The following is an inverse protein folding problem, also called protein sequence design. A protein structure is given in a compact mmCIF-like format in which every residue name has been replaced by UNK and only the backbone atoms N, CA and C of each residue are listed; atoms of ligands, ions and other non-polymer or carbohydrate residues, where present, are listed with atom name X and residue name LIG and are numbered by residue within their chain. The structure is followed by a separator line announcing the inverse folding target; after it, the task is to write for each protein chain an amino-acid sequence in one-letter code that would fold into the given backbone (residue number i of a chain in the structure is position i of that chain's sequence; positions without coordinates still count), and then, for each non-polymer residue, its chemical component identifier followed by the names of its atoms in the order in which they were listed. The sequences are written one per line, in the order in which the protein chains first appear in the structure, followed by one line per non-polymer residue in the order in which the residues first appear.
data_IF_912940222537
#
_entry.id   IF_912940222537
#
_cell.length_a   1.000
_cell.length_b   1.000
_cell.length_c   1.000
_cell.angle_alpha   90.00
_cell.angle_beta   90.00
_cell.angle_gamma   90.00
#
_symmetry.space_group_name_H-M   'P 1'
#
loop_
_entity.id
_entity.type
_entity.pdbx_description
1 polymer ?
#
# COMPACT_ATOMS: atom_id res chain seq x y z
N UNK A 1 11.55 -2.73 0.30
CA UNK A 1 10.22 -1.50 0.72
C UNK A 1 11.32 -1.03 1.88
N UNK A 2 10.82 0.13 2.14
CA UNK A 2 11.34 0.70 3.55
C UNK A 2 10.60 1.99 3.96
N UNK A 3 10.46 2.23 4.84
CA UNK A 3 9.67 4.23 5.14
C UNK A 3 10.52 5.03 4.20
N UNK A 4 9.80 5.38 3.86
CA UNK A 4 10.33 6.75 3.07
C UNK A 4 10.07 6.66 1.26
N UNK A 5 10.02 5.11 1.46
CA UNK A 5 9.59 4.71 -0.32
C UNK A 5 8.97 5.20 -1.02
N UNK A 6 8.68 5.23 -2.11
CA UNK A 6 7.66 5.68 -2.71
C UNK A 6 6.91 4.04 -3.74
N UNK A 7 5.81 3.82 -3.70
CA UNK A 7 4.87 3.07 -4.21
C UNK A 7 3.60 3.64 -5.73
N UNK A 8 4.08 3.37 -6.95
CA UNK A 8 2.71 3.45 -7.86
C UNK A 8 1.81 2.35 -7.51
N UNK A 9 0.51 2.94 -7.39
CA UNK A 9 -0.72 1.91 -7.53
C UNK A 9 -1.28 1.75 -8.82
N UNK A 10 -1.41 0.49 -8.96
CA UNK A 10 -1.69 0.04 -10.64
C UNK A 10 -2.27 -0.45 -10.65
N UNK A 11 -3.12 -1.26 -11.94
CA UNK A 11 -4.61 -1.82 -12.03
C UNK A 11 -5.76 -1.36 -12.05
N UNK A 12 -7.16 -1.94 -12.24
CA UNK A 12 -8.25 -1.48 -11.44
C UNK A 12 -8.69 -2.76 -10.46
N UNK A 13 -9.93 -1.93 -10.04
CA UNK A 13 -10.61 -2.83 -8.46
C UNK A 13 -11.18 -3.99 -9.57
N UNK A 14 -11.44 -4.71 -8.94
CA UNK A 14 -12.26 -5.91 -8.71
C UNK A 14 -13.59 -6.20 -9.77
N UNK A 15 -14.31 -4.86 -10.00
CA UNK A 15 -15.58 -4.13 -10.36
C UNK A 15 -15.16 -3.39 -11.99
N UNK A 16 -14.01 -3.24 -12.27
CA UNK A 16 -12.99 -2.34 -13.12
C UNK A 16 -12.91 -0.84 -13.18
N UNK A 17 -13.20 -0.57 -11.81
CA UNK A 17 -13.32 0.90 -11.43
C UNK A 17 -11.39 1.20 -11.62
N UNK A 18 -11.46 2.42 -12.21
CA UNK A 18 -9.58 2.92 -12.10
C UNK A 18 -9.46 3.41 -10.59
N UNK A 19 -8.29 2.48 -10.53
CA UNK A 19 -8.38 2.82 -8.78
C UNK A 19 -6.82 4.18 -8.44
N UNK A 20 -6.54 4.30 -9.83
CA UNK A 20 -5.68 5.70 -9.26
C UNK A 20 -6.58 6.94 -9.51
N UNK A 21 -7.43 7.07 -10.42
CA UNK A 21 -8.55 8.58 -10.45
C UNK A 21 -8.92 8.61 -9.25
N UNK A 22 -9.75 7.09 -8.26
CA UNK A 22 -10.38 7.34 -6.89
C UNK A 22 -9.18 8.19 -6.27
N UNK A 23 -7.91 6.96 -5.76
CA UNK A 23 -7.13 6.92 -4.90
C UNK A 23 -5.49 7.42 -4.85
N UNK A 24 -5.48 8.24 -5.76
CA UNK A 24 -4.37 8.88 -6.10
C UNK A 24 -3.11 7.36 -6.58
N UNK A 25 -2.22 7.83 -7.55
CA UNK A 25 -1.54 7.10 -8.03
C UNK A 25 -0.34 6.88 -7.27
N UNK A 26 0.68 7.77 -6.53
CA UNK A 26 1.39 7.88 -5.90
C UNK A 26 1.35 7.73 -4.31
N UNK A 27 1.98 6.64 -3.23
CA UNK A 27 1.60 6.37 -2.33
C UNK A 27 3.00 6.43 -1.94
N UNK A 28 3.42 6.82 -0.59
CA UNK A 28 4.81 6.45 0.34
C UNK A 28 4.05 5.56 1.54
N UNK A 29 5.53 5.19 2.08
CA UNK A 29 5.51 3.86 2.89
C UNK A 29 5.62 5.19 4.39
N UNK A 30 5.13 5.07 5.08
CA UNK A 30 5.02 5.47 6.16
C UNK A 30 5.55 4.72 7.60
N UNK A 31 5.30 3.31 7.61
CA UNK A 31 5.84 2.68 8.56
C UNK A 31 5.54 1.33 8.06
N UNK A 32 6.95 0.04 8.35
CA UNK A 32 6.55 -1.10 8.14
C UNK A 32 6.60 -1.27 9.66
N UNK A 33 5.61 -2.82 10.01
CA UNK A 33 5.37 -3.22 11.19
C UNK A 33 4.06 -4.94 11.14
N UNK A 34 4.58 -5.39 11.82
CA UNK A 34 4.19 -6.52 12.21
C UNK A 34 2.26 -6.17 12.43
N UNK A 35 1.70 -7.21 11.44
CA UNK A 35 0.23 -7.14 12.27
C UNK A 35 -0.36 -7.78 13.35
N UNK A 36 -1.46 -6.97 13.64
CA UNK A 36 -2.28 -7.42 14.87
C UNK A 36 -2.49 -8.58 15.07
N UNK A 37 -2.53 -8.84 16.47
CA UNK A 37 -3.29 -10.27 16.27
C UNK A 37 -5.09 -9.47 16.04
N UNK A 38 -5.87 -10.47 15.01
CA UNK A 38 -7.33 -10.04 14.67
C UNK A 38 -7.09 -9.36 13.49
N UNK A 39 -5.86 -8.73 12.67
CA UNK A 39 -6.22 -8.46 11.78
C UNK A 39 -6.62 -8.97 10.49
N UNK A 40 -6.35 -8.18 9.52
CA UNK A 40 -6.34 -8.95 7.69
C UNK A 40 -5.19 -9.91 7.51
N UNK A 41 -4.06 -9.69 7.56
CA UNK A 41 -3.16 -10.17 8.31
C UNK A 41 -2.95 -11.42 8.89
N UNK A 42 -2.55 -12.40 9.21
CA UNK A 42 -1.85 -13.47 10.23
C UNK A 42 -0.76 -12.56 11.13
N UNK A 43 -1.27 -12.57 12.19
CA UNK A 43 -0.30 -11.96 13.24
C UNK A 43 1.20 -12.36 13.19
N UNK A 44 2.06 -10.71 13.08
CA UNK A 44 3.58 -10.98 13.01
C UNK A 44 3.78 -10.94 11.48
N UNK A 45 3.16 -10.94 10.28
CA UNK A 45 3.25 -10.52 8.87
C UNK A 45 3.63 -9.46 9.07
N UNK A 46 4.40 -9.21 7.62
CA UNK A 46 4.99 -7.45 7.83
C UNK A 46 3.89 -7.07 6.66
N UNK A 47 3.49 -6.09 7.08
CA UNK A 47 2.88 -4.82 6.48
C UNK A 47 3.30 -3.70 6.75
N UNK A 48 3.08 -3.10 5.79
CA UNK A 48 3.44 -1.57 5.27
C UNK A 48 2.37 -0.72 5.25
N UNK A 49 2.28 0.38 6.81
CA UNK A 49 1.30 1.47 6.38
C UNK A 49 2.16 2.38 5.34
N UNK A 50 0.90 2.96 4.08
CA UNK A 50 0.95 3.20 3.37
C UNK A 50 0.21 5.19 3.27
N UNK A 51 0.54 5.66 2.71
CA UNK A 51 -0.48 7.34 2.77
C UNK A 51 -0.16 7.82 1.47
N UNK A 52 -1.25 8.67 0.63
CA UNK A 52 -1.03 9.20 -0.68
C UNK A 52 -0.02 10.52 -0.67
N UNK A 53 0.66 11.25 -0.97
CA UNK A 53 1.41 12.22 -1.33
C UNK A 53 0.93 13.22 -0.56
N UNK A 54 -0.85 13.23 -0.84
CA UNK A 54 -1.39 14.54 -0.54
C UNK A 54 -1.82 14.23 1.00
N UNK A 55 -2.21 13.38 1.39
CA UNK A 55 -2.43 12.58 3.21
C UNK A 55 -3.81 12.42 3.22
N UNK A 56 -4.55 12.35 1.59
CA UNK A 56 -6.39 12.04 2.11
C UNK A 56 -6.37 10.98 1.85
N UNK A 57 -5.25 10.10 1.64
CA UNK A 57 -5.66 8.07 1.86
C UNK A 57 -4.56 7.47 2.30
N UNK A 58 -5.15 6.62 3.28
CA UNK A 58 -4.49 5.72 3.43
C UNK A 58 -4.19 4.48 3.76
N UNK A 59 -3.50 3.28 3.51
CA UNK A 59 -3.80 2.02 3.67
C UNK A 59 -2.83 1.05 4.42
N UNK A 60 -3.28 -0.27 4.72
CA UNK A 60 -2.11 -1.22 5.04
C UNK A 60 -2.16 -2.05 3.88
N UNK A 61 -1.20 -2.73 3.56
CA UNK A 61 -0.48 -3.44 2.54
C UNK A 61 0.37 -4.74 2.77
N UNK A 62 0.15 -5.78 2.58
CA UNK A 62 0.91 -6.61 3.07
C UNK A 62 2.47 -6.77 1.89
N UNK A 63 3.61 -6.44 2.59
CA UNK A 63 4.77 -5.98 2.13
C UNK A 63 5.73 -7.12 1.02
N UNK A 64 5.38 -8.34 0.87
CA UNK A 64 5.89 -9.32 0.29
C UNK A 64 4.82 -8.95 -1.22
N UNK A 65 3.97 -8.44 -1.30
CA UNK A 65 2.53 -9.41 -2.11
C UNK A 65 0.91 -8.76 -2.11
N UNK A 66 1.37 -7.11 -2.18
CA UNK A 66 -0.06 -6.41 -2.29
C UNK A 66 0.59 -6.18 -4.50
N UNK A 67 -0.37 -6.55 -5.05
CA UNK A 67 -0.32 -7.11 -6.75
C UNK A 67 -1.06 -5.58 -6.88
N UNK A 68 -1.54 -4.89 -6.38
CA UNK A 68 -2.17 -3.63 -6.67
C UNK A 68 -0.64 -2.82 -6.40
N UNK A 69 0.71 -2.65 -6.13
CA UNK A 69 1.32 -2.18 -6.24
C UNK A 69 2.57 -2.39 -6.52
N UNK A 70 2.93 -1.20 -7.73
CA UNK A 70 4.64 -1.72 -8.12
C UNK A 70 5.51 -0.32 -7.60
N UNK A 71 6.41 -1.55 -6.89
CA UNK A 71 7.97 -0.99 -6.52
C UNK A 71 8.66 -0.52 -7.51
N UNK A 72 8.75 0.77 -7.58
CA UNK A 72 9.64 1.63 -8.97
C UNK A 72 10.71 2.28 -7.77
N UNK A 73 12.65 1.81 -7.54
CA UNK A 73 13.05 2.36 -7.87
C UNK A 73 13.80 3.08 -8.58
N UNK A 74 13.71 4.71 -8.09
CA UNK A 74 14.65 6.01 -8.65
C UNK A 74 16.35 5.93 -8.36
#
# INVERSE_FOLDING_TARGET
MKAGDILILSGKTKHGKNRVREQGELWRIIKIKGALPHGRCPAGTEIAELETLDGKHWRFVSVPSDEDFDFRPQ
#
